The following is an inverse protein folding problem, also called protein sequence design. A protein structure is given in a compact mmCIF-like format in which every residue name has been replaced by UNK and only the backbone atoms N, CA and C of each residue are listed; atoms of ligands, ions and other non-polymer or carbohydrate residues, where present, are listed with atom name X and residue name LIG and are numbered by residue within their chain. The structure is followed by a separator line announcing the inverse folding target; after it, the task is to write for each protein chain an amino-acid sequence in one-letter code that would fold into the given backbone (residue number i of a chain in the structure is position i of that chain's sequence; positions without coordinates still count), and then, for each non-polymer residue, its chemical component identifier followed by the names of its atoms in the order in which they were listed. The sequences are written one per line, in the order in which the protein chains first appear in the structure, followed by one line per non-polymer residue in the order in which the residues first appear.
data_IF_331348268194
#
_entry.id   IF_331348268194
#
_cell.length_a   1.000
_cell.length_b   1.000
_cell.length_c   1.000
_cell.angle_alpha   90.00
_cell.angle_beta   90.00
_cell.angle_gamma   90.00
#
_symmetry.space_group_name_H-M   'P 1'
#
loop_
_entity.id
_entity.type
_entity.pdbx_description
1 polymer ?
#
# COMPACT_ATOMS: atom_id res chain seq x y z
N UNK A 1 -1.78 16.41 -11.73
CA UNK A 1 -1.43 15.09 -12.42
C UNK A 1 -2.54 14.01 -11.70
N UNK A 2 -2.84 12.89 -12.26
CA UNK A 2 -4.33 11.90 -11.92
C UNK A 2 -3.12 10.75 -11.40
N UNK A 3 -2.99 10.76 -10.04
CA UNK A 3 -2.41 9.53 -8.91
C UNK A 3 -3.17 7.92 -9.27
N UNK A 4 -2.78 7.58 -10.63
CA UNK A 4 -3.33 6.53 -10.76
C UNK A 4 -2.18 5.00 -10.09
N UNK A 5 -3.17 4.19 -9.36
CA UNK A 5 -2.44 3.09 -8.80
C UNK A 5 -2.40 2.18 -10.10
N UNK A 6 -1.46 1.53 -10.44
CA UNK A 6 -1.74 0.26 -11.38
C UNK A 6 -1.16 -1.30 -10.44
N UNK A 7 -2.04 -2.21 -11.44
CA UNK A 7 -1.33 -3.51 -10.35
C UNK A 7 -1.24 -4.29 -11.56
N UNK A 8 -0.18 -5.29 -11.51
CA UNK A 8 0.46 -6.27 -12.65
C UNK A 8 -0.55 -7.13 -12.41
N UNK A 9 -0.73 -7.82 -13.41
CA UNK A 9 -1.23 -8.60 -13.88
C UNK A 9 -0.14 -10.13 -14.33
N UNK A 10 -0.58 -11.16 -13.76
CA UNK A 10 0.18 -12.42 -14.07
C UNK A 10 0.30 -12.50 -16.02
N UNK A 11 -0.19 -11.81 -16.59
CA UNK A 11 -0.07 -11.88 -18.03
C UNK A 11 1.26 -10.66 -18.06
N UNK A 12 1.63 -9.96 -17.36
CA UNK A 12 3.31 -9.04 -17.53
C UNK A 12 2.05 -7.81 -17.94
N UNK A 13 0.75 -7.58 -18.01
CA UNK A 13 -0.15 -6.27 -18.31
C UNK A 13 0.03 -5.17 -17.13
N UNK A 14 -0.55 -3.85 -17.10
CA UNK A 14 -0.47 -2.92 -15.80
C UNK A 14 -2.20 -2.38 -16.47
N UNK A 15 -2.64 -2.88 -15.18
CA UNK A 15 -4.00 -2.54 -15.61
C UNK A 15 -4.67 -1.33 -13.99
N UNK A 16 -5.07 -0.22 -14.53
CA UNK A 16 -5.32 1.09 -13.89
C UNK A 16 -6.05 0.34 -12.86
N UNK A 17 -6.23 0.66 -11.58
CA UNK A 17 -7.34 0.67 -10.47
C UNK A 17 -7.34 1.69 -10.17
N UNK A 18 -8.42 2.25 -9.83
CA UNK A 18 -9.35 2.89 -8.81
C UNK A 18 -8.87 3.28 -7.91
N UNK A 19 -8.42 4.26 -7.31
CA UNK A 19 -7.80 4.77 -5.82
C UNK A 19 -9.35 4.72 -5.07
N UNK A 20 -9.28 3.47 -4.22
CA UNK A 20 -10.47 3.83 -3.29
C UNK A 20 -9.52 4.27 -1.71
N UNK A 21 -10.64 4.91 -1.16
CA UNK A 21 -10.82 5.61 0.17
C UNK A 21 -10.62 4.26 0.98
N UNK A 22 -10.16 4.40 1.93
CA UNK A 22 -10.09 2.75 2.67
C UNK A 22 -10.58 3.66 3.96
N UNK A 23 -11.98 3.32 4.79
CA UNK A 23 -12.62 4.28 5.82
C UNK A 23 -11.37 4.13 7.02
N UNK A 24 -10.45 3.29 7.47
CA UNK A 24 -9.46 3.20 8.69
C UNK A 24 -7.98 2.94 8.12
N UNK A 25 -7.97 3.98 7.00
CA UNK A 25 -6.79 4.46 6.42
C UNK A 25 -5.60 4.88 7.50
N UNK A 26 -6.59 5.91 8.45
CA UNK A 26 -5.84 6.72 9.52
C UNK A 26 -5.76 5.78 10.71
N UNK A 27 -6.15 4.69 10.86
CA UNK A 27 -5.88 3.61 11.91
C UNK A 27 -4.38 3.00 12.12
N UNK A 28 -4.67 2.70 11.05
CA UNK A 28 -3.16 1.83 10.42
C UNK A 28 -2.18 3.07 10.63
N UNK A 29 -2.22 3.99 9.89
CA UNK A 29 -1.04 4.77 9.89
C UNK A 29 -0.79 5.23 11.70
N UNK A 30 -1.69 5.06 12.16
CA UNK A 30 -1.75 5.57 13.92
C UNK A 30 -1.46 4.55 14.78
N UNK A 31 -1.33 3.25 13.84
CA UNK A 31 -1.02 1.89 14.58
C UNK A 31 0.12 2.10 14.14
N UNK A 32 0.93 2.04 12.92
CA UNK A 32 2.13 1.88 12.68
C UNK A 32 3.34 3.13 13.25
N UNK A 33 2.79 4.26 13.78
CA UNK A 33 3.31 5.08 14.21
C UNK A 33 3.64 4.77 15.75
N UNK A 34 2.53 3.65 16.13
CA UNK A 34 2.72 4.12 18.14
C UNK A 34 3.52 2.23 17.96
N UNK A 35 4.03 1.54 16.72
CA UNK A 35 4.06 0.16 16.83
C UNK A 35 5.19 0.10 15.55
N UNK A 36 6.22 0.93 15.54
CA UNK A 36 7.28 1.48 14.14
C UNK A 36 7.88 -0.26 13.67
N UNK A 37 7.75 -1.06 14.97
CA UNK A 37 8.51 -2.73 15.02
C UNK A 37 7.43 -3.49 14.47
N UNK A 38 6.08 -3.11 14.12
CA UNK A 38 5.34 -3.86 12.85
C UNK A 38 5.85 -3.69 11.33
N UNK A 39 6.68 -2.93 11.40
CA UNK A 39 7.03 -2.81 9.71
C UNK A 39 7.99 -3.31 9.71
N UNK A 40 8.56 -4.41 10.51
CA UNK A 40 9.31 -5.86 10.57
C UNK A 40 9.38 -6.31 9.17
N UNK A 41 9.76 -5.70 8.16
CA UNK A 41 10.26 -6.45 6.93
C UNK A 41 12.10 -6.95 7.58
N UNK A 42 12.83 -7.74 7.78
CA UNK A 42 14.10 -7.62 7.98
C UNK A 42 14.27 -7.67 6.27
N UNK A 43 15.40 -6.48 5.99
CA UNK A 43 15.85 -6.32 4.59
C UNK A 43 16.38 -7.65 4.12
N UNK A 44 15.79 -8.08 2.87
CA UNK A 44 16.17 -9.13 2.21
C UNK A 44 18.00 -9.01 2.01
N UNK A 45 18.71 -9.27 2.39
CA UNK A 45 20.34 -9.00 1.46
C UNK A 45 20.08 -9.46 0.02
#
# INVERSE_FOLDING_TARGET
MADKIYSLSDDGSLESIDKKSYEREYDLQSLLEKHPDLLAGDQID
#
